data_IF_425660449126
#
_entry.id   IF_425660449126
#
_cell.length_a   1.000
_cell.length_b   1.000
_cell.length_c   1.000
_cell.angle_alpha   90.00
_cell.angle_beta   90.00
_cell.angle_gamma   90.00
#
_symmetry.space_group_name_H-M   'P 1'
#
loop_
_entity.id
_entity.type
_entity.pdbx_description
1 polymer ?
#
# COMPACT_ATOMS: atom_id res chain seq x y z
N UNK A 1 6.35 -8.65 -12.26
CA UNK A 1 6.53 -7.84 -11.29
C UNK A 1 5.58 -8.30 -10.08
N UNK A 2 4.41 -8.81 -10.34
CA UNK A 2 3.38 -9.29 -9.66
C UNK A 2 3.74 -10.75 -9.25
N UNK A 3 4.54 -11.48 -9.63
CA UNK A 3 4.52 -12.69 -9.57
C UNK A 3 5.67 -13.26 -8.26
N UNK A 4 6.45 -12.28 -8.30
CA UNK A 4 7.33 -12.30 -7.39
C UNK A 4 7.00 -11.74 -5.66
N UNK A 5 6.11 -11.23 -5.40
CA UNK A 5 5.63 -11.20 -4.49
C UNK A 5 4.65 -12.22 -3.79
N UNK A 6 4.33 -13.58 -4.00
CA UNK A 6 4.17 -14.66 -4.07
C UNK A 6 2.27 -14.34 -4.06
N UNK A 7 1.98 -13.75 -5.02
CA UNK A 7 0.36 -13.62 -5.16
C UNK A 7 -0.13 -14.65 -6.14
N UNK A 8 -1.81 -15.13 -5.51
CA UNK A 8 -2.55 -16.24 -6.45
C UNK A 8 -2.67 -15.65 -7.62
N UNK A 9 -2.49 -16.72 -8.51
CA UNK A 9 -2.99 -16.57 -10.37
C UNK A 9 -3.93 -15.56 -10.48
N UNK A 10 -4.11 -14.74 -10.99
CA UNK A 10 -5.49 -13.71 -11.73
C UNK A 10 -6.20 -14.95 -12.22
N UNK A 11 -7.67 -14.74 -11.29
CA UNK A 11 -8.36 -15.47 -11.30
C UNK A 11 -10.22 -14.85 -11.77
N UNK A 12 -9.77 -13.01 -11.60
CA UNK A 12 -10.51 -12.15 -11.58
C UNK A 12 -10.56 -11.28 -12.99
N UNK A 13 -11.15 -11.02 -13.98
CA UNK A 13 -10.95 -9.72 -15.15
C UNK A 13 -10.34 -8.65 -14.17
N UNK A 14 -10.72 -8.12 -13.17
CA UNK A 14 -10.23 -6.83 -12.29
C UNK A 14 -9.25 -7.40 -11.56
N UNK A 15 -8.64 -8.05 -10.95
CA UNK A 15 -7.71 -8.60 -10.38
C UNK A 15 -6.51 -7.96 -10.90
N UNK A 16 -6.37 -7.63 -11.94
CA UNK A 16 -4.82 -7.61 -13.06
C UNK A 16 -4.44 -6.06 -12.55
N UNK A 17 -5.89 -5.17 -12.70
CA UNK A 17 -5.42 -3.69 -12.25
C UNK A 17 -5.29 -3.25 -10.53
N UNK A 18 -5.70 -4.27 -9.40
CA UNK A 18 -5.09 -4.57 -8.32
C UNK A 18 -4.09 -4.75 -7.58
N UNK A 19 -3.08 -5.90 -8.87
CA UNK A 19 -1.57 -6.47 -8.61
C UNK A 19 -1.23 -6.13 -8.92
N UNK A 20 -1.43 -4.78 -10.06
CA UNK A 20 -0.78 -3.74 -10.42
C UNK A 20 -0.32 -2.85 -9.54
N UNK A 21 -1.58 -2.25 -9.09
CA UNK A 21 -1.81 -1.10 -8.09
C UNK A 21 -0.48 -1.79 -6.73
N UNK A 22 -1.06 -2.74 -6.70
CA UNK A 22 -0.29 -3.79 -5.33
C UNK A 22 1.56 -3.32 -5.55
N UNK A 23 1.94 -4.14 -6.99
CA UNK A 23 3.38 -3.97 -7.50
C UNK A 23 3.83 -2.48 -7.14
N UNK A 24 3.13 -1.12 -7.62
CA UNK A 24 3.81 0.14 -7.45
C UNK A 24 4.11 0.56 -6.42
N UNK A 25 2.77 -0.03 -5.26
CA UNK A 25 3.04 0.14 -4.07
C UNK A 25 3.90 -0.27 -3.09
N UNK A 26 4.66 -1.65 -3.26
CA UNK A 26 5.75 -2.05 -2.86
C UNK A 26 7.28 -2.00 -3.61
N UNK A 27 7.42 -1.38 -5.06
CA UNK A 27 8.40 -0.68 -5.39
C UNK A 27 8.52 0.54 -4.55
N UNK A 28 7.07 1.50 -4.15
CA UNK A 28 7.12 2.79 -3.03
C UNK A 28 7.68 2.60 -1.99
N UNK A 29 7.33 1.59 -1.58
CA UNK A 29 7.88 1.67 -0.11
C UNK A 29 9.14 0.81 0.11
N UNK A 30 9.50 -0.09 -1.25
CA UNK A 30 11.35 -0.31 -0.88
C UNK A 30 12.02 1.10 -1.50
N UNK A 31 11.64 1.65 -2.05
CA UNK A 31 11.96 3.37 -2.00
C UNK A 31 12.29 3.67 -0.88
N UNK A 32 11.57 4.39 -0.27
CA UNK A 32 11.36 4.51 1.28
C UNK A 32 12.16 4.04 2.38
N UNK A 33 12.33 2.28 2.21
CA UNK A 33 12.50 1.46 3.21
C UNK A 33 14.29 1.76 2.96
N UNK A 34 14.68 1.84 1.61
CA UNK A 34 16.45 2.20 1.85
C UNK A 34 17.04 3.60 1.74
N UNK A 35 15.88 4.74 1.20
CA UNK A 35 15.79 5.77 1.31
C UNK A 35 16.10 6.44 3.05
N UNK A 36 15.49 6.06 3.40
CA UNK A 36 15.08 6.08 5.37
C UNK A 36 16.15 5.15 5.76
N UNK A 37 16.03 4.09 5.60
CA UNK A 37 16.97 3.19 6.12
C UNK A 37 18.83 3.79 5.99
N UNK A 38 19.02 3.88 4.83
CA UNK A 38 20.33 4.04 4.46
C UNK A 38 20.41 5.63 5.10
N UNK A 39 19.60 6.91 5.24
CA UNK A 39 19.66 7.95 6.11
C UNK A 39 20.27 7.41 7.62
N UNK A 40 19.27 6.71 7.92
CA UNK A 40 19.41 6.10 9.90
C UNK A 40 20.51 5.27 10.32
N UNK A 41 20.93 4.48 8.84
CA UNK A 41 22.11 3.64 8.81
C UNK A 41 23.57 5.00 8.69
N UNK A 42 23.48 5.67 7.92
CA UNK A 42 24.70 6.90 7.55
C UNK A 42 24.81 7.65 9.43
N UNK A 43 23.52 8.05 9.31
CA UNK A 43 23.11 9.03 10.70
C UNK A 43 23.90 8.25 12.48
N UNK A 44 23.72 6.94 12.29
CA UNK A 44 24.49 6.12 13.17
C UNK A 44 25.85 6.28 13.07
N UNK A 45 26.58 5.67 11.74
CA UNK A 45 27.79 5.66 11.68
C UNK A 45 28.45 6.85 11.08
N UNK A 46 28.28 8.03 11.15
CA UNK A 46 28.81 9.40 11.08
C UNK A 46 28.44 10.04 12.34
N UNK A 47 27.49 10.24 13.41
CA UNK A 47 27.20 10.68 14.60
C UNK A 47 27.68 9.54 15.55
N UNK A 48 27.76 8.40 14.97
CA UNK A 48 28.55 7.85 16.45
C UNK A 48 29.36 8.58 17.70
N UNK A 49 29.30 8.37 18.74
CA UNK A 49 30.30 8.99 19.84
C UNK A 49 31.36 8.62 19.50
N UNK A 50 32.13 7.97 19.15
CA UNK A 50 33.55 8.03 19.08
C UNK A 50 34.13 8.86 17.69
N UNK A 51 33.24 9.05 17.10
CA UNK A 51 33.44 10.38 16.09
C UNK A 51 33.06 11.71 16.38
N UNK A 52 31.90 11.84 17.47
CA UNK A 52 31.26 13.20 17.61
C UNK A 52 31.10 13.29 19.01
N UNK A 53 32.09 13.17 20.20
CA UNK A 53 32.01 12.95 21.33
C UNK A 53 31.04 13.56 22.06
N UNK A 54 30.79 14.79 21.63
CA UNK A 54 29.87 16.15 22.03
C UNK A 54 29.00 16.14 21.25
N UNK A 55 27.23 16.38 21.60
CA UNK A 55 26.35 16.10 20.90
C UNK A 55 25.85 17.82 20.36
N UNK A 56 25.40 18.14 19.63
CA UNK A 56 24.73 19.18 19.57
C UNK A 56 23.47 19.63 19.45
N UNK A 57 22.89 21.15 20.61
CA UNK A 57 22.02 20.86 21.28
C UNK A 57 20.72 21.65 20.20
N UNK A 58 21.64 22.53 19.57
CA UNK A 58 20.73 23.33 18.31
C UNK A 58 20.17 22.97 17.18
N UNK A 59 20.82 21.96 17.05
CA UNK A 59 19.89 20.97 15.68
C UNK A 59 19.98 21.38 14.58
N UNK A 60 19.28 20.83 13.72
CA UNK A 60 18.90 21.95 12.45
C UNK A 60 18.41 23.04 12.10
N UNK A 61 18.77 24.19 12.32
CA UNK A 61 18.31 25.50 11.44
C UNK A 61 17.51 25.53 10.51
N UNK A 62 17.73 25.12 9.70
CA UNK A 62 17.19 25.04 8.14
C UNK A 62 15.71 24.60 7.73
N UNK A 63 15.31 24.97 7.10
CA UNK A 63 13.84 24.28 6.31
C UNK A 63 13.89 23.10 5.86
N UNK A 64 14.92 22.47 5.82
CA UNK A 64 15.01 21.36 4.79
C UNK A 64 14.21 20.05 5.19
N UNK A 65 14.04 19.66 6.78
CA UNK A 65 13.21 18.38 6.83
C UNK A 65 11.76 18.95 6.42
N UNK A 66 11.75 20.44 6.75
CA UNK A 66 10.03 20.24 6.52
C UNK A 66 9.76 20.29 5.31
N UNK A 67 10.38 20.80 4.33
CA UNK A 67 10.30 20.56 2.44
C UNK A 67 10.17 18.84 2.68
N UNK A 68 11.12 18.15 2.66
CA UNK A 68 11.13 16.79 2.95
C UNK A 68 9.60 15.83 3.30
N UNK A 69 9.52 16.91 4.28
CA UNK A 69 8.14 16.27 5.06
C UNK A 69 6.64 16.31 4.28
N UNK A 70 6.68 17.58 3.83
CA UNK A 70 6.01 18.11 2.93
C UNK A 70 5.95 17.61 2.15
N UNK A 71 7.27 16.98 1.06
CA UNK A 71 7.30 16.44 -0.24
C UNK A 71 6.24 15.18 0.06
N UNK A 72 6.89 14.07 0.61
CA UNK A 72 6.53 13.35 1.36
C UNK A 72 5.41 12.87 1.78
N UNK A 73 4.30 13.71 2.36
CA UNK A 73 2.93 14.32 2.61
C UNK A 73 2.05 14.53 1.59
N UNK A 74 2.80 15.37 0.28
CA UNK A 74 1.93 15.36 -0.52
C UNK A 74 1.69 14.06 -1.85
N UNK A 75 3.03 13.41 -1.84
CA UNK A 75 2.88 12.25 -2.42
C UNK A 75 1.81 11.20 -2.00
N UNK A 76 1.79 10.99 -0.48
CA UNK A 76 0.55 10.43 -0.11
C UNK A 76 -0.58 10.83 -0.33
N UNK A 77 -0.90 12.31 -0.15
CA UNK A 77 -2.11 12.42 -0.95
C UNK A 77 -2.03 11.99 -1.83
N UNK A 78 -1.47 12.33 -2.88
CA UNK A 78 -1.70 11.86 -4.68
C UNK A 78 -2.01 10.43 -4.57
N UNK A 79 -1.41 9.22 -3.49
CA UNK A 79 -1.26 7.88 -3.85
C UNK A 79 -2.89 7.84 -3.62
N UNK A 80 -3.15 8.25 -2.21
CA UNK A 80 -4.52 8.32 -1.89
C UNK A 80 -5.69 8.59 -2.31
N UNK A 81 -5.79 10.17 -2.25
CA UNK A 81 -7.17 10.69 -3.23
C UNK A 81 -6.84 10.42 -4.77
N UNK A 82 -5.76 10.00 -5.51
CA UNK A 82 -5.36 9.94 -6.79
C UNK A 82 -5.77 8.53 -7.39
N UNK A 83 -5.59 7.86 -6.50
CA UNK A 83 -5.58 5.74 -6.83
C UNK A 83 -6.49 5.29 -5.84
N UNK A 84 -5.91 5.41 -4.56
CA UNK A 84 -6.83 4.44 -3.91
C UNK A 84 -7.99 4.64 -3.81
N UNK A 85 -8.39 5.86 -3.26
CA UNK A 85 -9.84 5.78 -3.12
C UNK A 85 -10.69 5.61 -4.18
N UNK A 86 -10.56 6.26 -5.86
CA UNK A 86 -11.06 5.80 -7.06
C UNK A 86 -11.03 3.94 -7.00
N UNK A 87 -9.88 3.55 -6.95
CA UNK A 87 -9.91 2.39 -7.43
C UNK A 87 -10.64 1.11 -6.21
N UNK A 88 -10.99 1.95 -5.03
CA UNK A 88 -11.45 0.85 -4.01
C UNK A 88 -13.09 1.57 -4.26
N UNK A 89 -13.14 2.66 -4.58
CA UNK A 89 -15.09 3.02 -5.17
C UNK A 89 -15.90 2.22 -6.73
N UNK A 90 -14.47 2.08 -7.13
CA UNK A 90 -14.99 1.72 -8.48
C UNK A 90 -15.20 -0.10 -8.38
N UNK A 91 -14.87 -0.74 -7.33
CA UNK A 91 -15.01 -1.89 -6.51
C UNK A 91 -16.14 -2.57 -6.05
N UNK A 92 -16.54 -1.82 -5.03
CA UNK A 92 -17.14 -1.70 -4.28
C UNK A 92 -18.78 -0.68 -4.13
N UNK A 93 -18.86 -0.06 -5.32
CA UNK A 93 -19.93 0.68 -5.43
C UNK A 93 -21.03 -0.04 -6.24
N UNK A 94 -20.38 -0.87 -7.10
CA UNK A 94 -21.16 -1.56 -8.56
C UNK A 94 -21.42 -3.04 -8.30
N UNK A 95 -22.07 -3.68 -7.40
CA UNK A 95 -22.73 -4.62 -7.36
C UNK A 95 -23.78 -5.04 -8.92
N UNK A 96 -23.42 -5.70 -9.47
CA UNK A 96 -24.16 -5.92 -10.92
C UNK A 96 -26.28 -6.78 -10.76
N UNK A 97 -27.14 -6.02 -11.20
CA UNK A 97 -27.78 -6.42 -11.24
C UNK A 97 -28.26 -7.77 -11.57
N UNK A 98 -29.30 -8.56 -10.29
CA UNK A 98 -29.71 -9.68 -10.78
C UNK A 98 -29.84 -10.52 -12.14
N UNK A 99 -30.08 -9.74 -12.79
CA UNK A 99 -30.03 -10.64 -14.64
C UNK A 99 -28.85 -10.25 -15.08
N UNK A 100 -27.65 -9.98 -14.58
CA UNK A 100 -26.46 -9.40 -14.99
C UNK A 100 -25.53 -10.76 -14.44
N UNK A 101 -26.29 -11.02 -13.26
CA UNK A 101 -25.00 -11.75 -11.92
C UNK A 101 -25.43 -12.99 -11.91
N UNK A 102 -24.54 -14.02 -11.73
CA UNK A 102 -25.03 -15.19 -11.05
C UNK A 102 -25.40 -14.99 -9.69
N UNK A 103 -26.74 -14.99 -9.00
CA UNK A 103 -27.05 -14.92 -7.69
C UNK A 103 -26.78 -16.39 -6.89
N UNK A 104 -26.00 -16.76 -5.88
CA UNK A 104 -25.57 -17.66 -5.23
C UNK A 104 -25.43 -17.37 -3.55
N UNK A 105 -26.86 -18.08 -2.73
CA UNK A 105 -26.68 -17.82 -1.37
C UNK A 105 -25.44 -18.51 -0.80
N UNK A 106 -24.48 -17.73 0.28
CA UNK A 106 -23.52 -18.73 1.25
C UNK A 106 -24.57 -18.44 2.32
N UNK A 107 -24.64 -19.57 3.43
CA UNK A 107 -24.48 -19.29 4.76
C UNK A 107 -23.71 -19.91 5.69
N UNK A 108 -22.59 -18.99 6.28
CA UNK A 108 -22.21 -19.67 7.51
C UNK A 108 -22.41 -20.56 8.33
N UNK A 109 -21.61 -21.78 8.54
CA UNK A 109 -21.76 -22.30 9.63
C UNK A 109 -20.23 -22.56 10.25
N UNK A 110 -19.99 -23.11 11.86
CA UNK A 110 -19.20 -23.53 12.74
C UNK A 110 -19.06 -24.94 12.40
N UNK A 111 -17.97 -25.33 11.48
CA UNK A 111 -16.89 -24.87 10.88
C UNK A 111 -17.43 -25.38 9.31
N UNK A 112 -18.58 -24.91 8.59
CA UNK A 112 -18.71 -25.22 7.49
C UNK A 112 -19.43 -24.01 6.53
N UNK A 113 -19.65 -23.73 5.10
CA UNK A 113 -20.62 -23.58 4.64
C UNK A 113 -21.06 -23.70 3.81
N UNK A 114 -22.69 -23.41 3.65
CA UNK A 114 -24.03 -23.84 2.78
C UNK A 114 -23.92 -23.12 1.54
N UNK A 115 -23.74 -23.65 0.51
CA UNK A 115 -24.00 -22.47 -0.58
C UNK A 115 -25.44 -23.24 -1.45
N UNK A 116 -26.20 -22.36 -1.96
CA UNK A 116 -27.47 -22.55 -2.82
C UNK A 116 -27.57 -21.64 -3.79
N UNK A 117 -27.80 -22.44 -4.80
CA UNK A 117 -28.01 -22.11 -5.95
C UNK A 117 -29.49 -22.32 -6.66
N UNK A 118 -30.54 -20.97 -6.68
CA UNK A 118 -31.46 -21.58 -6.97
C UNK A 118 -32.11 -21.69 -8.35
N UNK A 119 -31.34 -21.62 -9.04
CA UNK A 119 -31.52 -22.17 -10.69
C UNK A 119 -31.82 -21.07 -11.34
N UNK A 120 -31.62 -20.60 -12.93
CA UNK A 120 -32.62 -19.83 -14.17
C UNK A 120 -34.00 -19.70 -13.50
#
# INVERSE_FOLDING_TARGET
MTEWLGMQPLAATHGGQIDNLIGWIHIFMLVLFVGWGGFILYAIIRFRKSRNPVADYKGVTSKNSTYAEVGVAVVEAVLLIGFAIPLWAARVDSIPPANQALEVNLTPEQFAWNVRYAGP
#
